data_IF_287570657224
#
_entry.id   IF_287570657224
#
_cell.length_a   1.000
_cell.length_b   1.000
_cell.length_c   1.000
_cell.angle_alpha   90.00
_cell.angle_beta   90.00
_cell.angle_gamma   90.00
#
_symmetry.space_group_name_H-M   'P 1'
#
loop_
_entity.id
_entity.type
_entity.pdbx_description
1 polymer ?
#
# COMPACT_ATOMS: atom_id res chain seq x y z
N UNK A 1 15.44 5.96 23.22
CA UNK A 1 13.96 6.34 23.97
C UNK A 1 12.67 5.57 22.98
N UNK A 2 12.27 4.83 24.23
CA UNK A 2 10.61 3.93 23.49
C UNK A 2 9.92 4.70 22.59
N UNK A 3 9.54 6.18 22.37
CA UNK A 3 8.90 6.75 21.32
C UNK A 3 9.72 6.04 20.21
N UNK A 4 11.07 6.67 19.96
CA UNK A 4 11.77 6.87 19.25
C UNK A 4 11.52 4.89 18.53
N UNK A 5 11.94 3.93 18.92
CA UNK A 5 11.31 2.90 18.71
C UNK A 5 10.20 2.63 18.00
N UNK A 6 8.84 2.78 18.95
CA UNK A 6 7.47 2.47 18.17
C UNK A 6 7.06 3.03 16.87
N UNK A 7 7.80 4.42 17.21
CA UNK A 7 7.66 4.97 15.47
C UNK A 7 8.48 4.35 14.57
N UNK A 8 9.65 3.93 14.67
CA UNK A 8 10.49 2.94 13.48
C UNK A 8 10.05 1.86 13.48
N UNK A 9 9.35 0.80 14.64
CA UNK A 9 8.49 -0.46 14.03
C UNK A 9 7.31 -0.20 13.62
N UNK A 10 6.80 1.53 13.43
CA UNK A 10 5.47 1.53 12.91
C UNK A 10 6.26 1.51 11.44
N UNK A 11 6.84 2.31 11.10
CA UNK A 11 7.24 2.72 9.88
C UNK A 11 8.00 1.35 9.15
N UNK A 12 8.91 0.45 9.79
CA UNK A 12 8.92 -0.80 9.28
C UNK A 12 7.94 -1.65 8.82
N UNK A 13 7.08 -2.03 10.18
CA UNK A 13 5.40 -2.17 9.39
C UNK A 13 4.99 -1.84 8.16
N UNK A 14 4.99 -0.83 7.95
CA UNK A 14 4.08 0.03 6.89
C UNK A 14 4.92 -0.23 5.05
N UNK A 15 5.71 -0.05 5.18
CA UNK A 15 7.42 -0.57 4.33
C UNK A 15 7.14 -1.59 4.15
N UNK A 16 7.34 -2.87 4.62
CA UNK A 16 6.94 -4.22 4.80
C UNK A 16 5.50 -4.40 3.70
N UNK A 17 4.55 -3.62 4.23
CA UNK A 17 3.19 -4.25 3.47
C UNK A 17 3.28 -3.50 2.40
N UNK A 18 3.74 -2.26 2.06
CA UNK A 18 3.63 -1.62 1.06
C UNK A 18 4.25 -2.58 0.05
N UNK A 19 5.65 -3.55 0.70
CA UNK A 19 6.86 -4.43 -0.19
C UNK A 19 5.45 -5.37 -1.05
N UNK A 20 4.81 -6.00 0.09
CA UNK A 20 3.74 -6.93 0.26
C UNK A 20 2.78 -7.06 -1.19
N UNK A 21 2.26 -5.83 -0.72
CA UNK A 21 0.62 -5.23 -1.69
C UNK A 21 1.71 -5.27 -3.22
N UNK A 22 2.62 -4.49 -3.63
CA UNK A 22 3.31 -4.25 -4.72
C UNK A 22 3.41 -5.55 -4.95
N UNK A 23 4.69 -6.80 -4.69
CA UNK A 23 4.35 -8.14 -4.78
C UNK A 23 3.42 -9.02 -5.63
N UNK A 24 2.24 -8.75 -4.76
CA UNK A 24 0.85 -9.35 -5.04
C UNK A 24 0.43 -8.69 -6.19
N UNK A 25 0.08 -7.83 -6.43
CA UNK A 25 -0.18 -7.20 -7.66
C UNK A 25 0.70 -7.42 -8.80
N UNK A 26 1.89 -7.10 -8.74
CA UNK A 26 2.69 -7.77 -9.99
C UNK A 26 2.42 -9.44 -10.34
N UNK A 27 2.83 -10.24 -8.89
CA UNK A 27 2.24 -11.52 -9.23
C UNK A 27 0.30 -12.16 -10.13
N UNK A 28 -0.25 -11.36 -9.90
CA UNK A 28 -1.32 -10.91 -10.61
C UNK A 28 -1.47 -10.42 -11.87
N UNK A 29 -0.21 -9.58 -12.28
CA UNK A 29 -0.91 -9.57 -13.46
C UNK A 29 -1.36 -8.22 -13.39
N UNK A 30 -1.62 -7.58 -12.51
CA UNK A 30 -2.29 -6.20 -12.62
C UNK A 30 -2.61 -5.34 -13.22
N UNK A 31 -3.01 -4.69 -14.32
CA UNK A 31 -3.11 -3.84 -15.07
C UNK A 31 -2.59 -2.52 -14.52
N UNK A 32 -1.31 -1.51 -14.97
CA UNK A 32 -1.36 -0.26 -14.54
C UNK A 32 0.73 -0.75 -13.81
N UNK A 33 0.82 0.87 -13.65
CA UNK A 33 2.21 0.87 -12.72
C UNK A 33 2.07 0.73 -11.11
N UNK A 34 2.37 0.34 -10.49
CA UNK A 34 2.12 -0.09 -9.09
C UNK A 34 3.27 0.28 -8.30
N UNK A 35 4.65 1.02 -8.63
CA UNK A 35 5.68 0.83 -8.43
C UNK A 35 5.58 2.38 -7.26
N UNK A 36 4.96 3.47 -7.42
CA UNK A 36 4.57 4.63 -6.82
C UNK A 36 3.87 3.83 -5.30
N UNK A 37 3.25 3.16 -5.16
CA UNK A 37 3.05 2.23 -3.82
C UNK A 37 4.32 2.41 -2.99
N UNK A 38 5.12 1.64 -3.30
CA UNK A 38 6.62 1.21 -2.52
C UNK A 38 7.18 2.62 -2.67
N UNK A 39 6.96 3.53 -3.32
CA UNK A 39 8.15 5.17 -3.34
C UNK A 39 7.49 5.97 -2.75
N UNK A 40 6.41 5.94 -2.19
CA UNK A 40 5.83 6.62 -1.19
C UNK A 40 6.15 6.44 0.14
N UNK A 41 6.05 7.74 0.74
CA UNK A 41 6.56 7.85 2.01
C UNK A 41 5.03 8.65 3.03
N UNK A 42 4.94 7.88 4.03
CA UNK A 42 3.97 8.32 4.85
C UNK A 42 3.09 7.04 5.26
N UNK A 43 2.42 7.09 5.94
CA UNK A 43 1.20 6.22 6.36
C UNK A 43 0.30 5.63 5.45
N UNK A 44 0.03 6.47 4.17
CA UNK A 44 -0.65 6.30 3.32
C UNK A 44 -0.93 6.19 2.32
N UNK A 45 -0.79 4.99 1.05
CA UNK A 45 -0.87 4.90 -0.31
C UNK A 45 -2.09 5.41 -1.07
N UNK A 46 -1.50 6.67 -2.12
CA UNK A 46 -2.43 6.45 -2.76
C UNK A 46 -2.32 5.51 -3.90
N UNK A 47 -3.87 4.71 -4.42
CA UNK A 47 -4.12 3.54 -5.74
C UNK A 47 -4.38 3.97 -6.76
N UNK A 48 -4.22 5.10 -6.99
CA UNK A 48 -5.11 5.50 -8.25
C UNK A 48 -5.86 5.25 -8.27
N UNK A 49 -6.62 4.59 -7.44
CA UNK A 49 -8.16 3.96 -8.46
C UNK A 49 -8.91 4.92 -8.35
N UNK A 50 -10.20 5.00 -9.56
CA UNK A 50 -10.98 6.22 -9.41
C UNK A 50 -12.41 5.53 -8.60
N UNK A 51 -13.41 6.36 -8.36
CA UNK A 51 -14.78 6.41 -7.67
C UNK A 51 -15.27 5.20 -8.01
N UNK A 52 -14.96 5.26 -9.20
CA UNK A 52 -16.21 3.64 -9.98
C UNK A 52 -15.60 2.47 -9.12
N UNK A 53 -14.21 2.02 -9.39
CA UNK A 53 -13.32 0.98 -8.78
C UNK A 53 -13.22 1.18 -7.60
N UNK A 54 -13.30 2.29 -6.51
CA UNK A 54 -13.37 1.72 -5.34
C UNK A 54 -14.76 1.36 -4.95
N UNK A 55 -15.65 1.72 -5.64
CA UNK A 55 -17.36 1.29 -5.48
C UNK A 55 -17.22 -0.08 -5.34
N UNK A 56 -16.93 -0.65 -6.55
CA UNK A 56 -16.65 -2.18 -6.39
C UNK A 56 -15.90 -2.78 -5.88
N UNK A 57 -14.90 -1.94 -5.16
CA UNK A 57 -14.27 -3.26 -3.80
C UNK A 57 -14.91 -3.14 -2.43
N UNK A 58 -15.94 -1.88 -2.58
CA UNK A 58 -16.74 -1.87 -0.95
C UNK A 58 -17.82 -3.07 -1.32
N UNK A 59 -18.55 -2.75 -3.02
CA UNK A 59 -19.63 -3.84 -3.42
C UNK A 59 -19.60 -5.07 -3.12
N UNK A 60 -18.12 -5.70 -2.84
CA UNK A 60 -18.21 -6.93 -3.47
C UNK A 60 -17.59 -7.93 -2.45
N UNK A 61 -18.05 -7.52 -1.49
CA UNK A 61 -17.50 -8.00 -0.15
C UNK A 61 -18.05 -9.47 0.63
#
# INVERSE_FOLDING_TARGET
>A
GEWKNNVRAMHERIHSMRQLFYNKLKQLGTPGTWEHIIQQTGMFAYTGLNPRQCQVLIQQH
#
